data_IF_973324860180
#
_entry.id   IF_973324860180
#
_cell.length_a   1.000
_cell.length_b   1.000
_cell.length_c   1.000
_cell.angle_alpha   90.00
_cell.angle_beta   90.00
_cell.angle_gamma   90.00
#
_symmetry.space_group_name_H-M   'P 1'
#
loop_
_entity.id
_entity.type
_entity.pdbx_description
1 polymer ?
#
# COMPACT_ATOMS: atom_id res chain seq x y z
N UNK A 1 -25.09 -1.92 -1.28
CA UNK A 1 -26.28 -2.34 -0.72
C UNK A 1 -26.24 -3.33 0.18
N UNK A 2 -27.24 -2.92 1.29
CA UNK A 2 -27.35 -4.38 2.46
C UNK A 2 -27.79 -5.12 2.22
N UNK A 3 -27.19 -6.63 2.06
CA UNK A 3 -27.68 -7.52 1.61
C UNK A 3 -28.77 -8.30 2.42
N UNK A 4 -28.79 -7.82 3.52
CA UNK A 4 -30.19 -8.03 4.76
C UNK A 4 -31.38 -7.31 3.93
N UNK A 5 -31.06 -6.18 3.29
CA UNK A 5 -32.75 -5.19 2.83
C UNK A 5 -32.54 -5.64 1.34
N UNK A 6 -31.95 -5.94 0.31
CA UNK A 6 -31.53 -6.37 -0.89
C UNK A 6 -32.43 -7.63 -1.13
N UNK A 7 -31.68 -8.70 -0.38
CA UNK A 7 -31.96 -10.00 -0.70
C UNK A 7 -32.88 -10.63 0.35
N UNK A 8 -33.56 -9.93 1.99
CA UNK A 8 -34.32 -10.25 2.32
C UNK A 8 -33.66 -11.55 3.57
N UNK A 9 -32.30 -11.84 3.23
CA UNK A 9 -31.66 -12.61 4.16
C UNK A 9 -31.42 -11.80 5.80
N UNK A 10 -31.69 -13.22 6.49
CA UNK A 10 -31.90 -12.76 8.41
C UNK A 10 -30.76 -12.21 8.40
N UNK A 11 -30.29 -10.94 9.22
CA UNK A 11 -28.85 -10.52 9.90
C UNK A 11 -28.28 -11.87 10.26
N UNK A 12 -29.28 -12.66 11.25
CA UNK A 12 -28.55 -13.93 11.87
C UNK A 12 -28.08 -14.37 11.02
N UNK A 13 -28.58 -15.01 9.82
CA UNK A 13 -28.00 -16.50 9.18
C UNK A 13 -26.45 -15.39 8.92
N UNK A 14 -26.63 -13.97 7.92
CA UNK A 14 -25.07 -14.00 7.60
C UNK A 14 -24.37 -13.38 8.66
N UNK A 15 -24.39 -12.76 9.70
CA UNK A 15 -24.03 -12.98 11.19
C UNK A 15 -23.08 -14.52 11.29
N UNK A 16 -23.72 -15.60 11.37
CA UNK A 16 -23.67 -16.79 11.41
C UNK A 16 -22.42 -18.09 10.47
N UNK A 17 -23.14 -17.56 8.67
CA UNK A 17 -21.97 -17.47 7.83
C UNK A 17 -20.63 -17.27 8.18
N UNK A 18 -20.34 -15.67 8.15
CA UNK A 18 -19.39 -14.97 8.00
C UNK A 18 -18.51 -15.10 9.43
N UNK A 19 -19.07 -15.67 10.49
CA UNK A 19 -18.37 -16.53 11.60
C UNK A 19 -17.71 -17.55 11.63
N UNK A 20 -18.60 -18.30 10.70
CA UNK A 20 -18.06 -19.54 10.62
C UNK A 20 -17.14 -19.57 9.89
N UNK A 21 -17.18 -18.68 8.59
CA UNK A 21 -15.75 -18.79 7.83
C UNK A 21 -14.76 -17.97 8.27
N UNK A 22 -15.00 -17.23 9.46
CA UNK A 22 -13.91 -16.71 9.69
C UNK A 22 -13.31 -17.63 10.89
N UNK A 23 -14.21 -18.47 11.39
CA UNK A 23 -13.40 -19.05 12.92
C UNK A 23 -12.98 -20.29 12.26
N UNK A 24 -12.55 -21.32 10.84
CA UNK A 24 -12.28 -22.03 10.22
C UNK A 24 -10.61 -21.41 10.25
N UNK A 25 -10.47 -20.20 9.70
CA UNK A 25 -9.48 -19.56 9.90
C UNK A 25 -8.32 -19.77 11.38
N UNK A 26 -9.11 -19.80 12.11
CA UNK A 26 -8.63 -19.39 13.36
C UNK A 26 -8.23 -20.78 14.35
N UNK A 27 -8.69 -22.03 14.04
CA UNK A 27 -9.01 -23.29 14.76
C UNK A 27 -7.34 -23.76 14.81
N UNK A 28 -6.55 -23.76 14.24
CA UNK A 28 -5.08 -24.00 14.48
C UNK A 28 -4.60 -22.74 15.69
N UNK A 29 -5.36 -21.69 15.49
CA UNK A 29 -4.23 -20.77 16.44
C UNK A 29 -4.66 -20.97 17.58
N UNK A 30 -6.01 -21.39 17.67
CA UNK A 30 -6.70 -21.74 18.92
C UNK A 30 -6.12 -22.95 19.86
N UNK A 31 -5.69 -23.95 18.92
CA UNK A 31 -5.27 -25.13 19.35
C UNK A 31 -3.73 -24.92 20.10
N UNK A 32 -3.27 -23.95 19.58
CA UNK A 32 -2.00 -23.77 20.03
C UNK A 32 -1.52 -22.52 21.41
N UNK A 33 -2.81 -22.25 21.45
CA UNK A 33 -3.40 -20.97 22.51
C UNK A 33 -3.45 -21.91 23.86
N UNK A 34 -2.72 -21.54 25.26
CA UNK A 34 -2.90 -21.66 26.47
C UNK A 34 -4.09 -20.69 26.72
N UNK A 35 -4.56 -20.08 26.76
CA UNK A 35 -5.77 -18.93 26.78
C UNK A 35 -6.37 -18.14 25.95
N UNK A 36 -6.92 -18.46 25.03
CA UNK A 36 -7.60 -17.66 24.11
C UNK A 36 -9.26 -17.16 24.75
N UNK A 37 -8.93 -15.52 24.26
CA UNK A 37 -10.05 -14.42 24.54
C UNK A 37 -10.65 -14.29 23.48
N UNK A 38 -12.23 -14.17 23.28
CA UNK A 38 -12.54 -13.80 22.29
C UNK A 38 -12.94 -12.13 22.94
N UNK A 39 -12.90 -10.82 22.49
CA UNK A 39 -13.14 -9.73 23.04
C UNK A 39 -14.14 -8.86 22.39
N UNK A 40 -15.30 -9.16 22.83
CA UNK A 40 -16.61 -8.44 22.25
C UNK A 40 -16.92 -7.46 22.58
N UNK A 41 -16.95 -5.90 21.60
CA UNK A 41 -17.80 -5.16 21.68
C UNK A 41 -19.06 -4.66 21.74
N UNK A 42 -19.70 -3.86 21.67
CA UNK A 42 -21.36 -4.13 21.74
C UNK A 42 -21.65 -4.24 20.37
N UNK A 43 -21.43 -3.70 19.06
CA UNK A 43 -21.65 -3.85 17.91
C UNK A 43 -22.02 -4.96 17.63
N UNK A 44 -21.88 -5.29 16.00
CA UNK A 44 -22.05 -6.53 15.38
C UNK A 44 -20.91 -7.25 14.83
N UNK A 45 -19.63 -6.84 15.39
CA UNK A 45 -18.25 -7.00 14.96
C UNK A 45 -17.90 -8.30 16.66
N UNK A 46 -18.41 -7.25 17.40
CA UNK A 46 -18.59 -8.41 19.11
C UNK A 46 -19.65 -9.76 19.04
N UNK A 47 -20.82 -9.13 18.16
CA UNK A 47 -21.79 -10.18 17.49
C UNK A 47 -20.70 -11.44 16.78
N UNK A 48 -19.94 -11.40 15.78
CA UNK A 48 -19.04 -12.37 15.25
C UNK A 48 -18.08 -12.81 16.30
N UNK A 49 -17.56 -11.65 17.25
CA UNK A 49 -16.70 -12.87 18.02
C UNK A 49 -17.13 -13.65 18.90
N UNK A 50 -18.62 -13.42 19.42
CA UNK A 50 -19.48 -14.10 20.22
C UNK A 50 -19.89 -15.45 19.77
N UNK A 51 -19.97 -14.86 18.15
CA UNK A 51 -20.48 -16.35 17.60
C UNK A 51 -19.29 -17.34 17.21
N UNK A 52 -17.97 -16.71 17.07
CA UNK A 52 -16.91 -17.87 17.07
C UNK A 52 -16.28 -18.31 18.16
N UNK A 53 -16.64 -18.11 19.30
CA UNK A 53 -16.79 -18.29 20.98
C UNK A 53 -17.52 -20.07 20.95
N UNK A 54 -19.09 -19.08 20.33
CA UNK A 54 -19.66 -20.74 20.89
C UNK A 54 -19.27 -21.33 19.67
N UNK A 55 -18.90 -21.01 18.39
CA UNK A 55 -18.25 -22.22 17.37
C UNK A 55 -17.38 -23.12 18.18
N UNK A 56 -16.34 -22.47 18.36
CA UNK A 56 -15.18 -22.83 19.32
C UNK A 56 -15.41 -23.72 20.40
N UNK A 57 -16.28 -23.17 21.27
CA UNK A 57 -16.64 -24.02 22.33
C UNK A 57 -17.75 -25.52 21.91
N UNK A 58 -18.41 -25.76 20.92
CA UNK A 58 -19.21 -26.63 19.98
C UNK A 58 -18.32 -27.59 19.62
N UNK A 59 -17.01 -26.83 18.76
CA UNK A 59 -15.97 -27.82 18.45
C UNK A 59 -15.21 -28.32 19.44
N UNK A 60 -15.40 -28.36 20.61
CA UNK A 60 -14.54 -28.83 21.82
C UNK A 60 -13.51 -27.95 22.52
N UNK A 61 -13.03 -26.48 22.07
CA UNK A 61 -12.38 -25.85 22.54
C UNK A 61 -12.79 -25.88 24.36
N UNK A 62 -11.57 -25.64 25.24
CA UNK A 62 -12.47 -25.45 26.77
C UNK A 62 -11.05 -24.39 27.27
N UNK A 63 -10.34 -24.17 26.30
CA UNK A 63 -9.05 -23.24 26.55
C UNK A 63 -9.72 -21.49 26.53
N UNK A 64 -11.43 -21.12 26.14
CA UNK A 64 -11.34 -20.32 25.85
C UNK A 64 -12.39 -19.67 26.85
N UNK A 65 -12.31 -18.21 26.40
CA UNK A 65 -12.97 -17.44 27.48
C UNK A 65 -13.33 -15.70 26.62
N UNK A 66 -14.62 -15.18 27.00
CA UNK A 66 -15.10 -14.66 26.39
C UNK A 66 -14.67 -13.13 27.36
N UNK A 67 -14.11 -12.06 27.11
CA UNK A 67 -14.24 -10.79 27.33
C UNK A 67 -15.27 -9.67 26.64
N UNK A 68 -16.51 -8.94 28.06
CA UNK A 68 -17.19 -8.43 27.20
C UNK A 68 -16.25 -6.98 27.50
N UNK A 69 -16.94 -5.79 26.38
CA UNK A 69 -16.20 -4.73 26.98
C UNK A 69 -18.24 -3.96 27.23
N UNK A 70 -17.76 -2.80 28.05
CA UNK A 70 -18.34 -2.20 28.65
C UNK A 70 -18.98 -0.98 27.89
N UNK A 71 -19.89 -1.65 26.68
CA UNK A 71 -20.61 -0.14 25.69
C UNK A 71 -21.78 -0.01 25.98
N UNK A 72 -22.36 -0.20 26.91
CA UNK A 72 -23.82 0.85 27.47
C UNK A 72 -24.76 0.60 26.59
N UNK A 73 -24.52 -0.09 25.03
CA UNK A 73 -25.65 -0.23 24.20
C UNK A 73 -24.88 -1.36 23.32
N UNK A 74 -25.99 -2.55 23.23
CA UNK A 74 -25.64 -3.59 22.38
C UNK A 74 -26.53 -3.87 21.04
N UNK A 75 -25.86 -4.51 20.05
CA UNK A 75 -26.93 -5.07 18.90
C UNK A 75 -28.02 -5.83 19.05
N UNK A 76 -28.92 -5.74 18.51
CA UNK A 76 -29.84 -7.27 18.71
C UNK A 76 -29.17 -8.31 18.28
N UNK A 77 -28.62 -8.45 17.25
CA UNK A 77 -27.51 -9.32 17.31
C UNK A 77 -26.40 -10.07 17.71
N UNK A 78 -25.68 -9.15 18.40
CA UNK A 78 -24.56 -9.30 19.45
C UNK A 78 -25.41 -9.77 20.94
N UNK A 79 -26.56 -8.96 21.13
CA UNK A 79 -27.20 -9.40 22.11
C UNK A 79 -28.02 -11.50 22.11
N UNK A 80 -28.36 -11.32 21.46
CA UNK A 80 -28.58 -12.87 20.68
C UNK A 80 -27.08 -13.81 20.82
N UNK A 81 -26.40 -13.64 20.44
CA UNK A 81 -25.29 -14.77 20.57
C UNK A 81 -24.76 -14.23 22.20
N UNK A 82 -24.51 -13.44 22.71
CA UNK A 82 -23.91 -13.28 24.35
C UNK A 82 -25.15 -14.19 24.80
N UNK A 83 -26.18 -14.00 24.40
CA UNK A 83 -27.73 -15.23 25.25
C UNK A 83 -27.46 -16.36 24.96
N UNK A 84 -26.54 -17.06 24.17
CA UNK A 84 -26.20 -18.50 23.55
C UNK A 84 -25.20 -18.76 24.47
N UNK A 85 -23.92 -17.94 24.16
CA UNK A 85 -22.79 -18.40 24.68
C UNK A 85 -23.23 -18.39 26.43
N UNK A 86 -24.05 -17.56 27.36
CA UNK A 86 -23.98 -17.68 28.63
C UNK A 86 -25.05 -18.60 28.93
N UNK A 87 -26.17 -19.50 28.25
CA UNK A 87 -26.76 -20.38 27.89
C UNK A 87 -25.57 -21.52 27.90
N UNK A 88 -25.05 -21.92 27.11
CA UNK A 88 -23.98 -22.64 26.94
C UNK A 88 -22.58 -22.70 28.04
N UNK A 89 -22.77 -22.01 28.73
CA UNK A 89 -21.97 -21.79 30.05
C UNK A 89 -20.39 -21.56 29.54
N UNK A 90 -20.52 -20.83 28.38
CA UNK A 90 -19.17 -20.23 27.92
C UNK A 90 -18.29 -19.15 29.19
N UNK A 91 -17.43 -19.62 29.32
CA UNK A 91 -16.33 -18.90 30.76
C UNK A 91 -16.65 -17.30 30.31
N UNK A 92 -16.72 -16.14 31.08
CA UNK A 92 -16.38 -15.03 31.01
C UNK A 92 -15.26 -14.49 31.98
N UNK A 93 -14.64 -13.77 31.21
CA UNK A 93 -13.73 -13.35 32.16
C UNK A 93 -13.51 -11.41 32.21
N UNK A 94 -13.05 -11.09 33.48
CA UNK A 94 -12.86 -9.36 33.38
C UNK A 94 -11.70 -8.90 33.30
N UNK A 95 -10.76 -9.59 33.12
CA UNK A 95 -9.50 -8.85 32.60
C UNK A 95 -8.01 -9.68 31.65
N UNK A 96 -7.61 -9.80 30.84
CA UNK A 96 -6.58 -10.72 30.06
C UNK A 96 -5.44 -11.39 31.01
N UNK A 97 -5.96 -11.91 32.08
CA UNK A 97 -5.06 -12.62 33.17
C UNK A 97 -4.54 -14.07 32.49
N UNK A 98 -3.44 -14.20 32.23
CA UNK A 98 -3.03 -15.17 31.41
C UNK A 98 -3.61 -15.76 30.01
N UNK A 99 -3.95 -14.61 29.24
CA UNK A 99 -4.38 -14.42 28.06
C UNK A 99 -3.16 -14.59 27.24
N UNK A 100 -2.59 -15.43 26.25
CA UNK A 100 -1.60 -16.03 25.10
C UNK A 100 -1.93 -15.01 23.99
N UNK A 101 -4.03 -15.40 23.32
CA UNK A 101 -4.35 -14.76 22.19
C UNK A 101 -5.47 -14.03 22.36
N UNK A 102 -5.52 -13.10 21.79
CA UNK A 102 -6.70 -12.54 21.80
C UNK A 102 -7.29 -12.33 20.11
N UNK A 103 -8.94 -12.73 20.06
CA UNK A 103 -9.70 -13.02 18.86
C UNK A 103 -10.46 -11.73 19.40
N UNK A 104 -10.25 -10.42 18.63
CA UNK A 104 -10.54 -8.57 18.67
C UNK A 104 -11.83 -8.62 17.43
N UNK A 105 -12.92 -8.23 18.15
CA UNK A 105 -13.85 -8.16 18.10
C UNK A 105 -14.59 -6.77 18.55
N UNK A 106 -13.76 -5.97 19.03
CA UNK A 106 -13.88 -4.93 19.93
C UNK A 106 -14.80 -3.86 19.21
N UNK A 107 -14.35 -3.26 18.14
CA UNK A 107 -14.52 -2.36 16.73
C UNK A 107 -14.54 -2.88 15.89
N UNK A 108 -15.22 -3.16 14.27
CA UNK A 108 -15.60 -3.33 12.89
C UNK A 108 -15.14 -1.95 12.53
N UNK A 109 -14.94 -1.45 10.97
CA UNK A 109 -14.86 -1.05 10.50
C UNK A 109 -16.18 0.77 10.46
N UNK A 110 -17.33 0.58 11.25
CA UNK A 110 -18.44 1.20 11.70
C UNK A 110 -17.95 2.57 13.20
N UNK A 111 -16.57 2.25 13.38
CA UNK A 111 -16.33 3.08 14.60
C UNK A 111 -16.10 4.63 13.53
N UNK A 112 -16.02 5.46 14.90
CA UNK A 112 -16.10 7.11 14.06
C UNK A 112 -15.69 8.01 15.62
N UNK A 113 -14.63 8.11 15.01
CA UNK A 113 -13.72 9.15 15.87
C UNK A 113 -13.36 8.45 16.93
N UNK A 114 -12.28 9.25 17.88
CA UNK A 114 -11.25 8.65 18.57
C UNK A 114 -12.14 7.39 19.69
N UNK A 115 -11.53 6.21 19.99
CA UNK A 115 -12.08 5.04 20.88
C UNK A 115 -12.36 6.16 22.31
N UNK A 116 -13.36 5.76 23.08
CA UNK A 116 -13.17 6.46 24.66
C UNK A 116 -12.14 5.86 25.35
N UNK A 117 -11.72 6.69 26.38
CA UNK A 117 -10.79 6.69 27.02
C UNK A 117 -10.03 4.79 28.03
N UNK A 118 -11.35 4.16 27.70
CA UNK A 118 -11.51 2.86 28.61
C UNK A 118 -10.84 1.81 27.37
N UNK A 119 -11.52 2.07 26.40
CA UNK A 119 -11.63 1.63 25.10
C UNK A 119 -9.36 1.62 24.40
N UNK A 120 -9.25 3.07 24.90
CA UNK A 120 -8.05 3.21 24.88
C UNK A 120 -6.77 2.66 25.63
N UNK A 121 -7.37 2.32 27.09
CA UNK A 121 -6.52 1.66 28.34
C UNK A 121 -6.19 0.17 27.46
N UNK A 122 -7.32 -0.15 27.21
CA UNK A 122 -7.90 -1.94 27.18
C UNK A 122 -6.65 -1.91 26.02
N UNK A 123 -6.97 -1.23 24.51
CA UNK A 123 -6.12 -1.70 23.41
C UNK A 123 -4.38 -1.18 23.77
N UNK A 124 -3.97 -0.51 24.72
CA UNK A 124 -2.55 -0.22 24.68
C UNK A 124 -2.37 -1.35 25.76
N UNK A 125 -3.36 -1.81 26.78
CA UNK A 125 -2.85 -3.12 27.97
C UNK A 125 -2.36 -4.07 26.23
N UNK A 126 -3.16 -4.65 25.34
CA UNK A 126 -3.41 -5.71 24.87
C UNK A 126 -1.90 -5.61 23.52
N UNK A 127 -1.63 -4.36 23.57
CA UNK A 127 -0.13 -4.12 22.90
C UNK A 127 0.67 -4.05 23.32
N UNK A 128 1.31 -3.32 24.85
CA UNK A 128 2.00 -3.83 25.87
C UNK A 128 2.36 -4.76 26.36
N UNK A 129 1.37 -6.00 26.86
CA UNK A 129 1.48 -6.93 27.31
C UNK A 129 1.95 -8.31 25.78
N UNK A 130 2.37 -7.16 24.95
CA UNK A 130 2.67 -8.11 23.44
C UNK A 130 1.89 -9.21 23.19
N UNK A 131 0.24 -9.53 23.42
CA UNK A 131 -0.32 -10.97 23.27
C UNK A 131 -0.61 -10.38 21.71
N UNK A 132 -1.13 -11.85 21.00
CA UNK A 132 -1.00 -12.44 19.92
C UNK A 132 -2.33 -12.09 19.59
N UNK A 133 -2.92 -11.29 18.63
CA UNK A 133 -4.25 -10.65 18.85
C UNK A 133 -4.25 -11.40 16.67
N UNK A 134 -5.74 -11.73 16.35
CA UNK A 134 -6.41 -11.99 15.22
C UNK A 134 -7.59 -10.74 15.32
N UNK A 135 -7.27 -10.09 14.53
CA UNK A 135 -8.52 -8.86 14.07
C UNK A 135 -9.98 -9.38 13.33
N UNK A 136 -10.87 -8.60 13.77
CA UNK A 136 -11.84 -9.58 12.95
C UNK A 136 -12.17 -8.16 12.32
N UNK A 137 -12.45 -7.98 10.93
CA UNK A 137 -12.93 -6.90 9.91
C UNK A 137 -11.58 -6.19 9.80
N UNK A 138 -11.41 -5.65 10.78
CA UNK A 138 -10.03 -4.29 11.13
C UNK A 138 -9.64 -4.48 12.33
N UNK A 139 -8.38 -4.09 12.15
CA UNK A 139 -8.00 -4.27 13.98
C UNK A 139 -8.69 -2.75 14.60
N UNK A 140 -9.23 -3.28 16.26
CA UNK A 140 -10.41 -2.61 16.56
C UNK A 140 -9.16 -0.80 17.10
N UNK A 141 -9.84 0.11 16.81
CA UNK A 141 -8.99 1.37 16.29
C UNK A 141 -8.57 2.25 14.89
N UNK A 142 -9.06 0.80 14.36
CA UNK A 142 -8.65 1.50 12.91
C UNK A 142 -10.53 1.64 11.89
N UNK A 143 -10.11 2.35 11.16
CA UNK A 143 -11.65 2.75 10.45
C UNK A 143 -11.18 3.68 9.53
N UNK A 144 -11.97 3.98 8.93
CA UNK A 144 -11.90 5.36 7.39
C UNK A 144 -11.47 7.05 8.44
N UNK A 145 -12.59 7.11 9.13
CA UNK A 145 -12.96 8.01 10.03
C UNK A 145 -12.16 8.16 11.20
N UNK A 146 -11.18 7.43 11.67
CA UNK A 146 -10.58 7.26 13.15
C UNK A 146 -9.10 7.67 12.58
N UNK A 147 -8.82 8.78 14.06
CA UNK A 147 -7.63 9.53 13.75
C UNK A 147 -6.48 8.09 14.39
N UNK A 148 -5.29 8.40 13.36
CA UNK A 148 -4.24 6.99 13.74
C UNK A 148 -3.61 7.70 14.98
N UNK A 149 -2.94 6.52 15.40
CA UNK A 149 -2.71 6.13 16.74
C UNK A 149 -3.08 5.47 17.81
N UNK A 150 -4.12 4.96 17.59
CA UNK A 150 -4.92 4.39 18.72
C UNK A 150 -5.25 3.05 18.10
N UNK A 151 -4.32 2.28 17.81
CA UNK A 151 -5.28 0.54 17.29
C UNK A 151 -4.68 -0.33 17.48
N UNK A 152 -4.93 -1.12 17.78
CA UNK A 152 -4.66 -2.65 17.93
C UNK A 152 -3.22 -3.33 17.24
N UNK A 153 -2.46 -3.72 17.29
CA UNK A 153 -1.65 -4.36 16.74
C UNK A 153 -1.87 -5.61 16.54
N UNK A 154 -2.40 -6.23 15.51
CA UNK A 154 -2.74 -7.53 15.02
C UNK A 154 -1.49 -8.35 14.14
N UNK A 155 -1.44 -9.28 14.64
CA UNK A 155 -0.51 -10.51 14.01
C UNK A 155 -1.38 -10.61 12.46
N UNK A 156 -2.86 -10.96 12.47
CA UNK A 156 -3.64 -11.30 11.73
C UNK A 156 -4.89 -10.52 11.59
N UNK A 157 -5.11 -10.04 10.32
CA UNK A 157 -6.57 -9.28 10.73
C UNK A 157 -7.76 -10.10 9.37
N UNK A 158 -8.86 -10.53 9.89
CA UNK A 158 -9.71 -11.15 9.18
C UNK A 158 -11.22 -10.76 8.57
N UNK A 159 -10.38 -10.45 7.08
CA UNK A 159 -12.00 -9.40 6.62
C UNK A 159 -12.85 -10.50 6.07
N UNK A 160 -14.09 -10.44 6.69
CA UNK A 160 -15.28 -11.09 6.50
C UNK A 160 -15.74 -10.45 4.99
N UNK A 161 -15.66 -10.81 3.71
CA UNK A 161 -16.26 -10.04 2.47
C UNK A 161 -15.24 -9.73 1.77
N UNK A 162 -15.48 -8.52 2.04
CA UNK A 162 -14.12 -7.07 0.85
C UNK A 162 -13.30 -6.64 1.84
N UNK A 163 -12.11 -6.46 1.55
CA UNK A 163 -11.14 -5.87 2.19
C UNK A 163 -11.18 -4.54 2.17
N UNK A 164 -10.54 -3.54 3.46
CA UNK A 164 -11.24 -2.42 3.98
C UNK A 164 -9.46 -1.38 3.34
N UNK A 165 -10.17 -0.09 3.04
CA UNK A 165 -9.01 0.39 2.35
C UNK A 165 -8.34 1.17 3.21
N UNK A 166 -9.18 1.05 4.74
CA UNK A 166 -8.03 1.72 5.56
C UNK A 166 -6.89 0.77 6.24
N UNK A 167 -6.76 -0.52 5.87
CA UNK A 167 -6.06 -1.04 6.04
C UNK A 167 -4.76 -0.88 5.40
N UNK A 168 -4.87 -0.41 4.11
CA UNK A 168 -4.02 -0.24 3.50
C UNK A 168 -3.30 1.33 3.44
N UNK A 169 -3.43 1.82 4.33
CA UNK A 169 -2.95 3.32 4.45
C UNK A 169 -1.48 2.91 4.94
N UNK A 170 -0.69 3.75 4.46
CA UNK A 170 0.98 3.40 5.36
C UNK A 170 0.61 3.76 6.66
N UNK A 171 -0.23 4.24 7.59
CA UNK A 171 0.03 4.77 8.79
C UNK A 171 -0.68 3.45 9.84
N UNK A 172 -1.30 2.26 9.14
CA UNK A 172 -2.16 1.58 9.45
C UNK A 172 -1.62 0.08 9.13
N UNK A 173 -0.88 -0.19 8.02
CA UNK A 173 -0.73 -1.26 7.59
C UNK A 173 0.20 -2.14 8.17
N UNK A 174 0.66 -1.83 9.03
CA UNK A 174 2.30 -2.59 9.72
C UNK A 174 1.05 -3.19 10.95
N UNK A 175 -0.10 -2.12 11.46
CA UNK A 175 -1.14 -2.63 12.53
C UNK A 175 -1.67 -3.99 11.91
N UNK A 176 -1.72 -3.97 10.84
CA UNK A 176 -3.13 -5.12 10.43
C UNK A 176 -2.49 -6.55 10.21
N UNK A 177 -1.17 -6.50 10.27
CA UNK A 177 -0.88 -8.04 10.22
C UNK A 177 -0.58 -8.63 8.54
N UNK A 178 -0.58 -10.02 8.52
CA UNK A 178 -1.43 -11.19 7.73
C UNK A 178 -2.95 -10.33 7.12
N UNK A 179 -3.19 -9.84 5.94
CA UNK A 179 -4.70 -9.49 6.15
C UNK A 179 -5.00 -11.11 4.83
N UNK A 180 -5.96 -11.46 5.98
CA UNK A 180 -7.20 -12.83 4.94
C UNK A 180 -8.36 -12.24 4.75
N UNK A 181 -8.80 -13.04 3.47
CA UNK A 181 -10.00 -12.46 3.42
C UNK A 181 -10.77 -14.09 3.40
N UNK A 182 -12.25 -13.85 3.91
CA UNK A 182 -13.17 -15.11 4.08
C UNK A 182 -14.39 -14.46 3.28
N UNK A 183 -14.83 -16.15 2.49
CA UNK A 183 -15.42 -15.58 1.36
C UNK A 183 -16.96 -16.24 1.50
N UNK A 184 -17.96 -15.39 2.90
CA UNK A 184 -19.44 -15.84 3.36
C UNK A 184 -19.50 -16.05 1.82
N UNK A 185 -20.84 -16.95 1.95
CA UNK A 185 -21.97 -16.54 0.84
C UNK A 185 -23.12 -15.15 0.27
N UNK A 186 -22.11 -14.32 0.85
CA UNK A 186 -23.21 -12.85 0.05
C UNK A 186 -23.58 -13.25 -1.38
N UNK A 187 -24.76 -12.95 -1.34
CA UNK A 187 -25.01 -12.62 -3.05
C UNK A 187 -24.55 -11.86 -3.99
N UNK A 188 -24.02 -11.85 -5.45
CA UNK A 188 -23.53 -11.04 -6.11
C UNK A 188 -24.60 -9.53 -6.27
N UNK A 189 -23.75 -8.73 -6.07
CA UNK A 189 -24.26 -7.30 -6.02
C UNK A 189 -24.83 -6.26 -4.53
N UNK A 190 -24.68 -7.50 -3.74
CA UNK A 190 -24.46 -6.88 -1.82
C UNK A 190 -23.03 -6.09 -2.24
N UNK A 191 -22.09 -6.74 -2.57
CA UNK A 191 -20.83 -6.10 -2.26
C UNK A 191 -21.02 -4.55 -2.95
N UNK A 192 -20.08 -3.93 -1.87
CA UNK A 192 -19.86 -2.43 -2.43
C UNK A 192 -19.03 -2.00 -3.13
N UNK A 193 -19.05 -0.86 -3.99
CA UNK A 193 -18.56 -0.27 -5.01
C UNK A 193 -17.30 0.52 -3.93
N UNK A 194 -15.99 0.18 -4.66
CA UNK A 194 -15.42 0.73 -4.31
C UNK A 194 -14.25 1.61 -5.07
N UNK A 195 -14.06 3.01 -4.86
CA UNK A 195 -13.58 4.06 -5.46
C UNK A 195 -12.00 3.68 -5.45
N UNK A 196 -11.31 2.48 -4.82
CA UNK A 196 -10.07 2.46 -4.80
C UNK A 196 -9.49 0.72 -5.54
N UNK A 197 -8.63 0.14 -6.14
CA UNK A 197 -8.41 -1.23 -6.34
C UNK A 197 -7.23 -1.82 -5.88
N UNK A 198 -7.32 -2.43 -5.33
CA UNK A 198 -6.02 -3.35 -4.49
C UNK A 198 -5.62 -3.74 -6.01
N UNK A 199 -4.57 -3.50 -6.47
CA UNK A 199 -3.47 -4.42 -7.81
C UNK A 199 -2.57 -5.65 -6.89
N UNK A 200 -2.45 -6.37 -7.85
CA UNK A 200 -1.78 -7.61 -7.18
C UNK A 200 -0.99 -7.79 -8.46
N UNK A 201 0.03 -8.95 -8.54
CA UNK A 201 0.98 -10.04 -9.94
C UNK A 201 -0.44 -10.14 -10.86
N UNK A 202 -1.75 -10.49 -10.76
CA UNK A 202 -2.14 -10.69 -11.54
C UNK A 202 -2.95 -9.33 -12.46
N UNK A 203 -2.47 -8.46 -12.25
CA UNK A 203 -2.70 -6.73 -13.13
C UNK A 203 -1.63 -6.56 -13.64
N UNK A 204 -0.50 -7.36 -13.76
CA UNK A 204 0.85 -7.04 -14.18
C UNK A 204 0.39 -6.87 -15.88
N UNK A 205 0.27 -5.86 -16.62
CA UNK A 205 0.23 -6.13 -18.08
C UNK A 205 1.36 -5.18 -18.94
N UNK A 206 1.93 -6.38 -19.44
CA UNK A 206 3.15 -5.30 -19.75
C UNK A 206 3.55 -6.00 -21.28
N UNK A 207 3.38 -5.50 -22.27
CA UNK A 207 3.46 -5.12 -23.59
C UNK A 207 4.32 -6.52 -24.39
N UNK A 208 3.95 -7.43 -24.62
CA UNK A 208 5.29 -8.44 -24.72
C UNK A 208 5.88 -7.93 -26.03
N UNK A 209 7.30 -8.24 -26.55
CA UNK A 209 8.24 -8.17 -27.46
C UNK A 209 7.83 -8.44 -28.78
N UNK A 210 7.79 -8.02 -29.97
CA UNK A 210 7.29 -8.96 -31.31
C UNK A 210 8.78 -8.98 -32.00
N UNK A 211 8.91 -10.00 -32.53
CA UNK A 211 10.31 -9.88 -33.68
C UNK A 211 10.59 -8.92 -34.82
N UNK A 212 9.29 -8.40 -34.95
CA UNK A 212 9.65 -7.49 -35.36
C UNK A 212 9.77 -5.59 -34.91
N UNK A 213 10.43 -5.95 -33.34
CA UNK A 213 10.57 -4.96 -32.35
C UNK A 213 12.13 -4.21 -32.50
N UNK A 214 12.67 -3.12 -32.43
CA UNK A 214 13.66 -2.58 -32.84
C UNK A 214 13.76 -1.86 -31.99
N UNK A 215 15.08 -0.94 -31.62
CA UNK A 215 15.35 -0.21 -30.46
C UNK A 215 14.54 1.10 -30.84
N UNK A 216 14.55 1.51 -31.69
CA UNK A 216 13.30 2.75 -31.54
C UNK A 216 11.42 2.55 -31.64
N UNK A 217 11.17 1.09 -31.99
CA UNK A 217 9.79 0.81 -31.82
C UNK A 217 9.71 0.27 -30.40
N UNK A 218 10.84 0.01 -29.18
CA UNK A 218 10.82 -0.36 -27.75
C UNK A 218 11.04 0.71 -26.89
N UNK A 219 11.05 2.63 -27.56
CA UNK A 219 11.09 3.22 -26.78
C UNK A 219 12.23 4.11 -26.67
N UNK A 220 12.62 5.35 -26.66
CA UNK A 220 13.61 6.35 -26.84
C UNK A 220 13.61 6.99 -25.36
N UNK A 221 13.99 6.66 -24.64
CA UNK A 221 13.72 7.88 -23.06
C UNK A 221 15.25 8.55 -22.36
N UNK A 222 15.04 9.75 -21.74
CA UNK A 222 16.12 10.72 -21.73
C UNK A 222 15.94 10.69 -20.17
N UNK A 223 17.28 10.67 -19.42
CA UNK A 223 17.42 10.90 -17.53
C UNK A 223 18.04 12.12 -17.76
N UNK A 224 17.13 13.04 -16.80
CA UNK A 224 17.88 14.29 -16.50
C UNK A 224 18.22 14.18 -15.06
N UNK A 225 19.47 13.95 -14.92
CA UNK A 225 19.62 14.07 -13.18
C UNK A 225 21.30 13.68 -12.98
N UNK A 226 21.66 13.35 -11.54
CA UNK A 226 23.04 12.94 -11.58
C UNK A 226 23.85 14.17 -11.02
N UNK A 227 24.74 14.32 -10.28
CA UNK A 227 25.26 15.40 -9.38
C UNK A 227 26.33 15.07 -8.65
N UNK A 228 27.36 15.81 -8.41
CA UNK A 228 28.92 15.24 -7.99
C UNK A 228 28.68 14.59 -6.53
N UNK A 229 27.75 14.03 -5.93
CA UNK A 229 27.28 12.98 -4.81
C UNK A 229 26.45 12.06 -5.52
N UNK A 230 25.75 12.14 -6.16
CA UNK A 230 24.64 10.92 -6.84
C UNK A 230 25.06 10.88 -7.78
N UNK A 231 26.12 10.34 -8.56
CA UNK A 231 26.27 9.71 -9.64
C UNK A 231 25.39 8.26 -9.96
N UNK A 232 25.25 7.52 -9.12
CA UNK A 232 24.72 6.23 -8.91
C UNK A 232 23.06 6.39 -9.58
N UNK A 233 22.57 7.09 -9.12
CA UNK A 233 21.17 7.22 -8.85
C UNK A 233 20.94 7.17 -10.66
N UNK A 234 21.32 8.19 -11.62
CA UNK A 234 21.20 7.95 -13.28
C UNK A 234 21.80 6.32 -13.59
N UNK A 235 22.84 6.10 -13.50
CA UNK A 235 23.22 4.59 -13.84
C UNK A 235 21.88 3.62 -13.54
N UNK A 236 21.87 3.75 -12.08
CA UNK A 236 20.77 3.01 -11.71
C UNK A 236 19.54 3.22 -12.43
N UNK A 237 18.71 4.26 -12.32
CA UNK A 237 17.48 4.54 -13.82
C UNK A 237 17.81 4.05 -14.91
N UNK A 238 18.81 3.88 -15.34
CA UNK A 238 19.50 4.10 -16.84
C UNK A 238 19.30 2.46 -17.14
N UNK A 239 19.72 1.80 -16.16
CA UNK A 239 20.00 -0.02 -16.12
C UNK A 239 18.54 -0.60 -15.63
N UNK A 240 17.77 0.37 -15.06
CA UNK A 240 16.37 -0.47 -14.64
C UNK A 240 15.59 -0.08 -15.89
N UNK A 241 15.82 0.94 -16.76
CA UNK A 241 14.86 1.07 -17.92
C UNK A 241 15.33 0.09 -19.24
N UNK A 242 16.66 -0.19 -19.15
CA UNK A 242 16.82 -0.81 -20.46
C UNK A 242 16.31 -2.86 -20.05
N UNK A 243 16.64 -2.87 -18.79
CA UNK A 243 16.05 -3.63 -17.88
C UNK A 243 14.23 -3.92 -18.12
N UNK A 244 13.50 -3.11 -18.14
CA UNK A 244 12.36 -2.96 -18.08
C UNK A 244 11.77 -2.48 -19.62
N UNK A 245 13.12 -2.69 -21.12
CA UNK A 245 12.90 -2.61 -22.05
C UNK A 245 12.27 -1.75 -22.71
N UNK A 246 13.48 -0.46 -22.48
CA UNK A 246 13.55 0.66 -23.30
C UNK A 246 14.74 0.25 -24.09
N UNK A 247 14.32 0.91 -25.34
CA UNK A 247 15.77 0.36 -26.66
C UNK A 247 16.20 1.57 -26.87
N UNK A 248 16.24 2.60 -26.21
CA UNK A 248 17.11 4.14 -26.10
C UNK A 248 17.32 4.77 -25.11
N UNK A 249 18.00 4.78 -24.16
CA UNK A 249 18.26 5.97 -23.08
C UNK A 249 19.54 6.56 -23.15
N UNK A 250 19.57 7.81 -22.81
CA UNK A 250 20.17 8.83 -23.12
C UNK A 250 20.12 9.88 -21.26
N UNK A 251 21.22 9.75 -20.91
CA UNK A 251 21.64 10.61 -20.02
C UNK A 251 22.31 11.60 -20.04
N UNK A 252 21.44 12.97 -19.35
CA UNK A 252 21.65 14.14 -19.53
C UNK A 252 22.25 14.49 -17.82
N UNK A 253 23.33 15.30 -17.51
CA UNK A 253 24.15 15.35 -16.71
C UNK A 253 24.72 16.40 -15.87
N UNK A 254 25.88 16.40 -15.18
CA UNK A 254 27.10 17.35 -15.10
C UNK A 254 27.96 16.64 -15.76
N UNK A 255 28.46 17.99 -16.36
CA UNK A 255 29.63 17.52 -17.52
C UNK A 255 30.91 16.61 -17.14
N UNK A 256 31.66 16.86 -15.63
CA UNK A 256 32.60 16.49 -15.06
C UNK A 256 32.16 14.68 -15.38
N UNK A 257 30.88 14.45 -14.68
CA UNK A 257 30.05 13.13 -14.45
C UNK A 257 29.97 12.22 -15.83
N UNK A 258 29.93 12.72 -17.02
CA UNK A 258 30.21 11.94 -18.12
C UNK A 258 30.95 10.89 -18.31
N UNK A 259 32.43 11.07 -18.03
CA UNK A 259 33.48 9.63 -18.08
C UNK A 259 33.16 8.39 -17.13
N UNK A 260 32.48 8.78 -15.82
CA UNK A 260 31.86 7.91 -15.27
C UNK A 260 30.78 7.18 -15.11
N UNK A 261 30.02 7.44 -15.33
CA UNK A 261 28.53 7.56 -16.22
C UNK A 261 28.62 6.29 -17.75
N UNK A 262 29.75 6.72 -18.42
CA UNK A 262 29.82 6.37 -19.59
C UNK A 262 30.47 4.96 -20.06
N UNK A 263 31.34 4.78 -18.29
CA UNK A 263 32.08 3.86 -18.09
C UNK A 263 31.07 2.71 -17.06
N UNK A 264 30.11 3.67 -16.60
CA UNK A 264 29.26 2.58 -15.46
C UNK A 264 28.25 1.89 -16.42
N UNK A 265 27.75 2.49 -17.17
CA UNK A 265 26.47 1.98 -18.16
C UNK A 265 26.71 2.38 -19.76
N UNK A 266 28.02 1.51 -20.36
CA UNK A 266 28.28 2.02 -21.75
C UNK A 266 26.78 1.81 -22.94
N UNK A 267 25.86 1.07 -22.46
CA UNK A 267 24.86 0.89 -23.52
C UNK A 267 24.21 2.48 -23.41
N UNK A 268 24.58 3.16 -23.03
CA UNK A 268 23.46 4.53 -22.92
C UNK A 268 24.39 5.72 -23.17
N UNK A 269 24.10 6.57 -24.13
CA UNK A 269 24.68 7.83 -24.46
C UNK A 269 24.43 8.97 -23.41
N UNK A 270 25.51 9.60 -23.42
CA UNK A 270 26.07 10.22 -21.98
C UNK A 270 26.28 11.55 -22.51
N UNK A 271 25.73 12.64 -22.12
CA UNK A 271 25.66 14.08 -22.21
C UNK A 271 25.58 15.29 -21.42
N UNK A 272 26.15 16.34 -21.57
CA UNK A 272 25.60 17.93 -20.85
C UNK A 272 24.38 18.49 -20.50
N UNK A 273 23.95 18.61 -19.03
CA UNK A 273 22.73 19.47 -18.92
C UNK A 273 22.76 20.71 -20.29
N UNK A 274 24.14 21.34 -20.62
CA UNK A 274 24.10 22.26 -21.71
C UNK A 274 23.46 21.83 -22.74
N UNK A 275 23.40 20.62 -23.05
CA UNK A 275 22.96 20.08 -24.82
C UNK A 275 21.76 19.08 -24.69
N UNK A 276 20.84 19.60 -23.48
CA UNK A 276 19.85 18.97 -23.88
C UNK A 276 18.69 19.72 -25.16
N UNK A 277 18.34 19.01 -26.16
CA UNK A 277 17.95 19.10 -27.20
C UNK A 277 16.50 19.58 -26.60
N UNK A 278 15.29 19.28 -27.78
CA UNK A 278 13.92 19.43 -27.90
C UNK A 278 13.48 18.20 -26.86
N UNK A 279 12.75 17.69 -25.59
CA UNK A 279 12.83 16.85 -25.64
C UNK A 279 11.55 15.76 -25.79
N UNK A 280 10.69 16.57 -26.81
CA UNK A 280 9.67 16.01 -27.15
C UNK A 280 10.28 14.97 -28.45
N UNK A 281 11.58 14.91 -29.00
CA UNK A 281 12.31 13.78 -29.43
C UNK A 281 12.37 12.60 -29.04
N UNK A 282 12.17 12.73 -27.79
CA UNK A 282 11.70 11.40 -26.74
C UNK A 282 10.70 11.01 -26.66
N UNK A 283 10.45 9.58 -26.34
CA UNK A 283 9.02 8.92 -25.82
C UNK A 283 8.54 9.06 -24.54
N UNK A 284 9.78 9.34 -23.40
CA UNK A 284 9.64 9.48 -22.61
C UNK A 284 10.61 10.10 -21.54
N UNK A 285 10.69 10.94 -20.44
CA UNK A 285 12.00 11.91 -20.25
C UNK A 285 11.57 11.05 -18.61
N UNK A 286 12.43 10.81 -17.90
CA UNK A 286 12.59 11.00 -16.33
C UNK A 286 13.42 12.34 -15.97
N UNK A 287 13.26 13.19 -14.77
CA UNK A 287 13.80 14.13 -14.11
C UNK A 287 14.10 13.81 -13.15
N UNK A 288 15.01 13.96 -12.06
CA UNK A 288 15.21 14.82 -10.66
C UNK A 288 16.33 13.21 -10.14
N UNK A 289 16.43 12.31 -10.54
CA UNK A 289 17.17 11.04 -10.11
C UNK A 289 18.67 11.90 -9.70
N UNK A 290 18.78 11.97 -8.21
CA UNK A 290 20.38 12.69 -7.87
C UNK A 290 20.35 13.87 -8.48
N UNK A 291 19.73 15.05 -8.88
CA UNK A 291 19.96 16.12 -9.63
C UNK A 291 20.76 17.38 -8.89
N UNK A 292 20.11 16.92 -7.52
CA UNK A 292 20.83 17.83 -6.24
C UNK A 292 19.71 18.97 -6.62
N UNK A 293 20.26 20.57 -5.99
CA UNK A 293 19.11 21.52 -6.43
C UNK A 293 19.44 22.66 -6.94
N UNK A 294 20.39 22.51 -7.78
CA UNK A 294 21.28 23.67 -8.43
C UNK A 294 20.77 23.76 -10.09
N UNK A 295 19.00 22.56 -10.27
CA UNK A 295 18.77 22.23 -11.61
C UNK A 295 17.17 22.18 -11.93
N UNK A 296 17.00 23.28 -11.07
CA UNK A 296 15.58 23.23 -11.02
C UNK A 296 15.59 24.15 -12.86
N UNK A 297 16.12 24.82 -13.67
CA UNK A 297 15.80 24.93 -14.98
C UNK A 297 15.28 23.76 -15.46
N UNK A 298 16.17 22.71 -15.63
CA UNK A 298 15.93 21.36 -16.18
C UNK A 298 14.75 20.81 -16.32
N UNK A 299 14.25 20.79 -14.78
CA UNK A 299 12.81 20.11 -14.55
C UNK A 299 11.80 21.19 -15.44
N UNK A 300 11.83 23.03 -15.14
CA UNK A 300 10.91 23.36 -15.85
C UNK A 300 11.15 23.25 -17.17
N UNK A 301 11.95 23.11 -18.38
CA UNK A 301 12.10 22.99 -19.64
C UNK A 301 11.55 21.14 -19.68
N UNK A 302 11.89 20.67 -18.95
CA UNK A 302 10.84 19.20 -19.32
C UNK A 302 9.49 19.33 -19.03
N UNK A 303 8.91 20.00 -17.96
CA UNK A 303 7.92 20.35 -18.28
C UNK A 303 6.96 20.92 -19.28
N UNK A 304 7.54 21.92 -19.54
CA UNK A 304 7.76 22.46 -21.21
C UNK A 304 8.17 21.65 -22.56
N UNK A 305 8.11 20.68 -22.80
CA UNK A 305 8.98 19.84 -23.75
C UNK A 305 9.33 18.25 -23.59
N UNK A 306 8.69 17.63 -22.95
CA UNK A 306 8.89 16.43 -22.60
C UNK A 306 6.67 16.02 -22.87
N UNK A 307 6.68 14.94 -23.61
CA UNK A 307 5.26 14.34 -24.00
C UNK A 307 5.12 13.46 -22.81
N UNK A 308 5.71 12.83 -22.07
CA UNK A 308 5.92 12.31 -20.85
C UNK A 308 6.67 12.22 -20.24
N UNK A 309 6.41 12.76 -19.04
CA UNK A 309 7.03 13.32 -17.44
C UNK A 309 7.36 12.10 -16.55
N UNK A 310 8.34 11.87 -15.86
CA UNK A 310 8.39 11.02 -14.84
C UNK A 310 9.24 11.95 -14.01
N UNK A 311 8.86 12.43 -12.53
CA UNK A 311 9.37 13.34 -11.83
C UNK A 311 10.14 12.69 -10.48
N UNK A 312 11.26 12.31 -10.41
CA UNK A 312 11.48 11.57 -9.07
C UNK A 312 12.29 12.36 -8.06
N UNK A 313 12.95 12.30 -7.09
CA UNK A 313 13.56 12.26 -6.01
C UNK A 313 14.01 13.93 -5.80
N UNK A 314 15.15 14.76 -6.12
CA UNK A 314 14.97 16.26 -6.43
C UNK A 314 14.59 16.63 -7.45
N UNK A 315 14.35 16.39 -8.38
CA UNK A 315 13.13 16.44 -9.16
C UNK A 315 11.57 16.94 -8.84
N UNK A 316 11.21 16.12 -7.59
CA UNK A 316 9.68 16.63 -6.88
C UNK A 316 10.15 17.52 -6.48
N UNK A 317 11.64 18.10 -5.52
CA UNK A 317 11.54 19.12 -4.70
C UNK A 317 11.49 20.33 -5.47
N UNK A 318 12.41 20.07 -6.41
CA UNK A 318 12.30 21.21 -7.60
C UNK A 318 10.86 21.62 -7.79
N UNK A 319 9.82 20.64 -8.35
CA UNK A 319 8.52 20.84 -8.64
C UNK A 319 8.04 21.45 -7.59
N UNK A 320 7.93 21.68 -6.28
CA UNK A 320 7.82 21.90 -5.41
C UNK A 320 8.22 23.39 -5.39
N UNK A 321 9.40 23.58 -5.47
CA UNK A 321 9.62 24.94 -4.98
C UNK A 321 9.23 26.02 -5.96
N UNK A 322 9.54 25.24 -7.25
CA UNK A 322 8.77 26.05 -8.47
C UNK A 322 7.12 26.25 -8.53
N UNK A 323 6.77 25.86 -7.42
CA UNK A 323 5.04 25.68 -7.45
C UNK A 323 4.23 25.30 -8.79
N UNK A 324 5.23 24.15 -9.54
CA UNK A 324 4.99 23.74 -10.93
C UNK A 324 3.75 23.28 -11.34
N UNK A 325 2.82 22.61 -11.93
CA UNK A 325 1.53 22.59 -12.57
C UNK A 325 2.10 21.90 -14.01
N UNK A 326 1.82 20.30 -14.06
CA UNK A 326 2.04 19.57 -14.99
C UNK A 326 1.01 20.45 -16.23
N UNK A 327 1.45 20.74 -17.23
CA UNK A 327 0.73 20.72 -18.98
C UNK A 327 0.21 19.27 -18.99
N UNK A 328 0.85 18.47 -19.34
CA UNK A 328 1.04 16.72 -19.95
C UNK A 328 0.97 16.09 -19.03
N UNK A 329 0.98 14.81 -19.78
CA UNK A 329 1.13 13.41 -18.73
C UNK A 329 2.39 13.38 -17.64
N UNK A 330 2.06 13.32 -16.45
CA UNK A 330 2.99 13.57 -15.84
C UNK A 330 2.93 12.60 -14.56
N UNK A 331 3.98 11.48 -14.49
CA UNK A 331 4.07 11.08 -13.11
C UNK A 331 5.07 11.22 -11.91
N UNK A 332 4.77 11.11 -10.94
CA UNK A 332 5.12 11.47 -10.08
C UNK A 332 5.35 10.60 -9.17
N UNK A 333 6.82 10.23 -8.36
CA UNK A 333 6.79 9.04 -8.02
C UNK A 333 7.46 9.26 -6.00
N UNK A 334 6.96 9.89 -5.32
CA UNK A 334 7.56 10.52 -3.80
C UNK A 334 7.65 9.27 -2.61
N UNK A 335 8.73 9.28 -2.08
CA UNK A 335 8.15 8.63 -1.05
C UNK A 335 7.62 9.58 0.18
N UNK A 336 6.99 9.46 1.35
CA UNK A 336 6.00 9.71 2.24
C UNK A 336 7.38 11.20 2.57
N UNK A 337 7.95 10.70 3.06
CA UNK A 337 8.60 12.84 3.22
C UNK A 337 8.35 13.95 1.83
N UNK A 338 8.78 13.48 0.59
CA UNK A 338 8.15 14.18 -0.74
C UNK A 338 6.97 14.15 -0.66
N UNK A 339 6.06 13.17 -0.35
CA UNK A 339 4.37 13.58 -0.35
C UNK A 339 4.25 14.71 0.74
N UNK A 340 5.16 14.86 1.38
CA UNK A 340 4.87 15.60 2.47
C UNK A 340 5.37 16.86 2.31
N UNK A 341 6.03 17.28 1.05
CA UNK A 341 6.43 18.64 0.92
C UNK A 341 5.29 18.50 -0.37
N UNK A 342 5.16 18.16 -1.21
CA UNK A 342 3.91 18.01 -2.02
C UNK A 342 2.79 18.75 -1.56
N UNK A 343 1.86 17.78 -0.43
CA UNK A 343 1.18 18.31 0.59
C UNK A 343 0.78 19.50 0.99
N UNK A 344 2.23 19.90 1.63
CA UNK A 344 2.49 21.53 2.51
C UNK A 344 2.31 22.56 1.03
N UNK A 345 2.95 21.88 -0.12
CA UNK A 345 3.05 23.08 -1.08
C UNK A 345 1.87 23.52 -1.67
N UNK A 346 1.12 22.64 -1.78
CA UNK A 346 -0.03 22.51 -2.90
C UNK A 346 -1.62 22.19 -2.13
N UNK A 347 -1.36 21.53 -0.90
CA UNK A 347 -2.64 21.20 0.25
C UNK A 347 -1.93 21.77 1.16
N UNK A 348 -1.80 23.28 1.79
CA UNK A 348 -0.96 23.42 3.25
C UNK A 348 -2.55 23.46 4.37
N UNK A 349 -3.91 23.77 4.00
CA UNK A 349 -5.03 23.52 4.62
C UNK A 349 -5.95 22.10 5.05
N UNK A 350 -5.13 20.91 4.52
CA UNK A 350 -5.66 19.66 4.79
C UNK A 350 -4.82 18.80 5.37
N UNK A 351 -5.63 18.43 6.63
CA UNK A 351 -4.98 17.43 7.45
C UNK A 351 -4.84 15.97 6.75
N UNK A 352 -4.87 15.15 7.16
CA UNK A 352 -4.24 13.45 7.25
C UNK A 352 -4.02 12.89 8.38
N UNK A 353 -5.02 13.11 9.20
CA UNK A 353 -4.75 12.07 10.41
C UNK A 353 -6.02 10.86 10.69
N UNK A 354 -6.51 11.04 9.38
CA UNK A 354 -7.56 9.66 9.06
C UNK A 354 -7.27 9.27 7.60
N UNK A 355 -7.62 7.81 7.54
CA UNK A 355 -7.68 7.35 6.00
C UNK A 355 -8.18 8.18 4.98
N UNK A 356 -9.23 8.20 5.46
CA UNK A 356 -10.36 8.95 4.47
C UNK A 356 -9.66 10.91 4.26
N UNK A 357 -9.18 11.32 5.11
CA UNK A 357 -8.63 12.54 5.08
C UNK A 357 -7.41 12.55 4.03
N UNK A 358 -6.73 11.23 4.19
CA UNK A 358 -5.40 10.86 3.87
C UNK A 358 -5.46 10.82 2.36
N UNK A 359 -6.72 10.07 2.29
CA UNK A 359 -6.97 9.54 0.63
C UNK A 359 -7.29 10.62 -0.09
N UNK A 360 -8.20 12.02 0.55
CA UNK A 360 -8.59 12.73 0.08
C UNK A 360 -7.67 13.66 -0.44
N UNK A 361 -6.57 13.94 0.43
CA UNK A 361 -5.49 14.68 0.51
C UNK A 361 -4.66 14.56 -0.87
N UNK A 362 -4.22 12.84 -1.19
CA UNK A 362 -3.63 12.37 -2.55
C UNK A 362 -4.29 12.75 -3.55
N UNK A 363 -6.08 12.52 -3.46
CA UNK A 363 -6.67 13.01 -4.94
C UNK A 363 -6.10 14.33 -5.05
N UNK A 364 -6.76 15.15 -4.05
CA UNK A 364 -6.16 16.40 -4.18
C UNK A 364 -5.18 17.78 -4.60
N UNK A 365 -3.46 16.57 -4.02
CA UNK A 365 -2.43 16.78 -4.79
C UNK A 365 -2.59 16.38 -6.28
N UNK A 366 -2.73 15.17 -6.63
CA UNK A 366 -3.02 14.81 -7.90
C UNK A 366 -3.40 15.80 -8.99
N UNK A 367 -4.76 16.40 -8.30
CA UNK A 367 -5.80 17.53 -9.49
C UNK A 367 -5.02 18.49 -9.11
N UNK A 368 -4.21 19.26 -8.14
CA UNK A 368 -3.79 20.79 -8.17
C UNK A 368 -2.31 20.49 -8.66
N UNK A 369 -1.07 19.38 -8.56
CA UNK A 369 -0.07 18.76 -9.23
C UNK A 369 -0.84 18.54 -11.13
N UNK A 370 -2.09 18.43 -11.31
CA UNK A 370 -1.80 17.79 -12.53
C UNK A 370 -1.08 16.38 -12.99
N UNK A 371 -0.89 15.80 -12.02
CA UNK A 371 0.33 14.42 -12.05
C UNK A 371 -0.56 13.04 -11.52
N UNK A 372 -0.31 12.39 -11.85
CA UNK A 372 -0.25 10.99 -11.08
C UNK A 372 0.60 10.50 -10.11
N UNK A 373 0.18 10.39 -9.13
CA UNK A 373 1.14 9.81 -7.95
C UNK A 373 1.44 8.45 -7.71
N UNK A 374 2.48 8.04 -7.84
CA UNK A 374 3.29 7.00 -6.86
C UNK A 374 4.17 7.03 -5.37
N UNK A 375 3.15 6.75 -4.66
CA UNK A 375 3.41 7.10 -3.44
C UNK A 375 4.15 5.83 -2.70
N UNK A 376 5.52 5.85 -2.70
CA UNK A 376 6.14 4.91 -1.80
C UNK A 376 6.27 5.21 -0.19
N UNK A 377 5.85 4.14 -0.01
CA UNK A 377 5.85 3.52 1.00
C UNK A 377 5.88 1.61 1.68
N UNK A 378 5.52 1.28 2.71
CA UNK A 378 5.05 -0.42 2.95
C UNK A 378 3.70 -0.96 2.23
N UNK A 379 3.26 0.08 2.11
CA UNK A 379 2.01 0.21 0.39
C UNK A 379 2.60 1.13 -0.29
N UNK A 380 2.16 0.45 -1.84
CA UNK A 380 2.63 1.60 -2.58
C UNK A 380 1.26 2.19 -3.47
N UNK A 381 1.06 3.30 -3.20
CA UNK A 381 -0.16 4.38 -3.90
C UNK A 381 -0.11 4.53 -4.83
N UNK A 382 -0.88 3.93 -6.15
CA UNK A 382 -0.86 4.49 -7.50
C UNK A 382 -2.02 5.32 -7.98
N UNK A 383 -2.32 6.47 -7.89
CA UNK A 383 -3.31 6.93 -8.48
C UNK A 383 -4.92 6.32 -7.25
N UNK A 384 -5.47 5.85 -7.77
CA UNK A 384 -6.71 5.67 -6.84
C UNK A 384 -6.82 3.66 -6.89
N UNK A 385 -5.37 3.25 -7.01
CA UNK A 385 -5.09 2.12 -6.61
C UNK A 385 -3.86 1.79 -5.82
N UNK A 386 -3.74 0.64 -4.85
CA UNK A 386 -2.47 0.32 -4.04
C UNK A 386 -2.29 -0.61 -4.34
N UNK A 387 -1.11 -1.07 -3.89
CA UNK A 387 -0.46 -2.09 -3.99
C UNK A 387 -0.11 -2.79 -2.32
N UNK A 388 -0.47 -4.05 -1.84
CA UNK A 388 0.02 -4.51 -0.62
C UNK A 388 1.70 -5.19 -0.67
N UNK A 389 2.40 -3.67 -0.50
CA UNK A 389 3.89 -4.03 -0.56
C UNK A 389 4.53 -5.30 0.20
N UNK A 390 4.30 -4.64 1.02
CA UNK A 390 5.23 -5.88 2.20
C UNK A 390 6.60 -6.37 2.35
N UNK A 391 7.12 -5.54 1.71
CA UNK A 391 8.47 -6.06 1.05
C UNK A 391 9.52 -5.35 1.40
N UNK A 392 9.86 -5.08 2.80
CA UNK A 392 10.97 -4.25 3.42
C UNK A 392 12.18 -4.76 2.52
N UNK A 393 12.58 -5.76 1.97
CA UNK A 393 14.16 -5.84 1.21
C UNK A 393 13.95 -4.64 0.13
N UNK A 394 13.14 -4.48 -0.29
CA UNK A 394 13.44 -2.99 -1.07
C UNK A 394 13.16 -1.61 -0.66
N UNK A 395 13.67 -1.68 1.01
CA UNK A 395 13.94 -0.66 1.64
C UNK A 395 15.54 -0.58 1.48
N UNK A 396 16.27 -0.27 0.52
CA UNK A 396 17.92 -0.13 -0.02
C UNK A 396 18.08 1.01 -0.55
N UNK A 397 19.02 1.80 -0.56
CA UNK A 397 19.25 2.59 -1.19
C UNK A 397 19.43 2.93 -3.05
N UNK A 398 18.97 3.40 -3.89
CA UNK A 398 18.15 3.67 -5.11
C UNK A 398 17.88 2.61 -5.74
N UNK A 399 16.94 2.16 -4.94
CA UNK A 399 15.49 1.01 -5.64
C UNK A 399 14.45 2.03 -6.01
N UNK A 400 14.11 3.31 -5.30
CA UNK A 400 13.60 4.33 -5.83
C UNK A 400 14.15 4.84 -7.23
N UNK A 401 15.62 4.91 -7.55
CA UNK A 401 15.52 5.12 -8.72
C UNK A 401 15.88 3.93 -9.80
N UNK A 402 15.65 2.60 -9.70
CA UNK A 402 14.81 1.62 -10.19
C UNK A 402 13.42 1.23 -10.69
N UNK A 403 12.59 1.86 -9.72
CA UNK A 403 11.58 2.18 -10.40
C UNK A 403 10.95 3.49 -11.05
N UNK A 404 11.38 4.22 -10.66
CA UNK A 404 11.51 5.52 -11.59
C UNK A 404 11.82 5.52 -12.94
N UNK A 405 13.12 4.75 -13.45
CA UNK A 405 13.49 4.07 -14.36
C UNK A 405 12.61 2.74 -15.15
N UNK A 406 11.90 2.26 -14.46
CA UNK A 406 11.08 1.53 -14.92
C UNK A 406 10.11 1.87 -15.60
N UNK A 407 8.83 2.68 -14.60
CA UNK A 407 8.13 3.48 -15.40
C UNK A 407 8.20 3.72 -16.12
N UNK A 408 9.57 4.78 -16.59
CA UNK A 408 10.04 5.80 -17.50
C UNK A 408 10.18 5.15 -19.19
N UNK A 409 10.72 3.89 -19.15
CA UNK A 409 10.54 3.06 -19.91
C UNK A 409 8.85 2.12 -20.21
N UNK A 410 8.47 1.94 -19.44
CA UNK A 410 7.09 1.94 -19.85
C UNK A 410 6.57 2.84 -20.81
N UNK A 411 6.80 3.97 -20.02
CA UNK A 411 5.81 5.29 -20.54
C UNK A 411 6.50 5.48 -21.81
N UNK A 412 7.96 5.13 -22.16
CA UNK A 412 8.51 5.18 -23.36
C UNK A 412 7.74 4.24 -24.41
N UNK A 413 7.66 3.19 -23.95
CA UNK A 413 7.06 2.00 -25.29
C UNK A 413 5.97 2.16 -25.21
N UNK A 414 5.01 2.73 -24.56
CA UNK A 414 3.65 3.18 -25.08
C UNK A 414 2.42 2.24 -24.07
N UNK A 415 2.80 1.46 -22.88
CA UNK A 415 1.97 1.09 -21.86
C UNK A 415 0.97 1.69 -21.66
N UNK A 416 -0.43 1.00 -21.40
CA UNK A 416 -1.29 2.19 -21.13
C UNK A 416 -1.56 2.30 -19.37
N UNK A 417 -1.12 1.84 -18.74
CA UNK A 417 -0.67 1.49 -17.02
C UNK A 417 0.52 1.96 -16.67
N UNK A 418 1.56 2.46 -17.12
CA UNK A 418 3.06 2.68 -16.68
C UNK A 418 3.10 2.81 -15.53
N UNK A 419 2.56 3.58 -15.16
CA UNK A 419 2.54 3.49 -13.03
C UNK A 419 2.30 2.35 -12.21
N UNK A 420 0.57 1.76 -12.71
CA UNK A 420 0.54 0.82 -12.30
C UNK A 420 1.42 -0.43 -12.50
N UNK A 421 1.63 -0.59 -13.81
CA UNK A 421 2.61 -1.48 -14.21
C UNK A 421 4.24 -1.97 -13.60
N UNK A 422 4.50 -0.47 -14.09
CA UNK A 422 6.16 0.03 -13.26
C UNK A 422 5.93 -0.10 -11.58
N UNK A 423 5.36 0.06 -10.63
CA UNK A 423 5.54 -0.17 -9.28
C UNK A 423 4.92 -2.07 -9.18
N UNK A 424 4.03 -2.40 -9.47
CA UNK A 424 4.15 -4.25 -9.28
C UNK A 424 5.17 -5.02 -10.60
N UNK A 425 5.61 -4.78 -10.84
CA UNK A 425 6.93 -4.97 -11.96
C UNK A 425 8.19 -4.88 -10.75
N UNK A 426 8.31 -3.61 -10.13
CA UNK A 426 9.12 -3.86 -8.96
C UNK A 426 8.70 -4.14 -8.16
N UNK A 427 7.98 -4.27 -7.53
CA UNK A 427 7.39 -5.24 -6.12
C UNK A 427 7.82 -6.68 -6.75
N UNK A 428 7.83 -7.13 -7.66
CA UNK A 428 7.66 -8.50 -8.41
C UNK A 428 8.74 -9.17 -8.13
N UNK A 429 9.85 -8.10 -9.14
CA UNK A 429 11.42 -7.90 -9.08
C UNK A 429 11.65 -8.07 -7.74
N UNK A 430 11.33 -7.34 -7.08
CA UNK A 430 12.17 -7.44 -4.92
C UNK A 430 11.99 -8.48 -4.01
N UNK A 431 10.32 -9.43 -4.57
CA UNK A 431 10.25 -10.63 -4.03
C UNK A 431 11.26 -11.12 -4.62
N UNK A 432 11.36 -11.57 -5.88
CA UNK A 432 12.13 -12.40 -6.80
C UNK A 432 13.69 -12.69 -6.01
N UNK A 433 14.22 -11.01 -5.72
CA UNK A 433 15.34 -10.61 -5.65
C UNK A 433 15.77 -11.35 -4.04
N UNK A 434 14.70 -11.26 -3.04
CA UNK A 434 14.93 -11.74 -1.66
C UNK A 434 14.63 -13.08 -1.46
N UNK A 435 13.56 -13.80 -2.62
CA UNK A 435 13.99 -15.30 -2.17
C UNK A 435 14.89 -15.98 -2.98
N UNK A 436 15.34 -15.81 -4.26
CA UNK A 436 17.12 -16.24 -4.32
C UNK A 436 18.21 -15.69 -3.64
N UNK A 437 17.83 -14.45 -3.40
CA UNK A 437 19.37 -14.11 -2.75
C UNK A 437 19.63 -13.20 -1.09
N UNK A 438 18.46 -13.50 -0.67
CA UNK A 438 17.90 -12.71 0.93
C UNK A 438 18.07 -11.07 0.82
N UNK A 439 18.80 -10.70 1.38
CA UNK A 439 19.26 -9.32 1.41
C UNK A 439 19.84 -8.67 -0.22
N UNK A 440 19.41 -8.12 -0.83
CA UNK A 440 20.47 -7.64 -1.76
C UNK A 440 20.57 -6.12 -2.37
N UNK A 441 21.13 -5.55 -2.98
CA UNK A 441 21.44 -4.25 -3.58
C UNK A 441 20.56 -4.14 -4.98
N UNK A 442 20.56 -2.51 -4.80
CA UNK A 442 19.55 -1.64 -6.35
C UNK A 442 20.33 -2.57 -7.27
N UNK A 443 21.93 -2.96 -7.56
CA UNK A 443 22.28 -3.33 -8.65
C UNK A 443 21.83 -4.70 -8.63
N UNK A 444 21.48 -5.66 -7.73
CA UNK A 444 21.10 -7.16 -7.74
C UNK A 444 19.85 -6.79 -8.32
N UNK A 445 18.85 -5.88 -7.54
CA UNK A 445 17.54 -6.12 -8.09
C UNK A 445 17.44 -6.00 -9.46
N UNK A 446 17.74 -4.69 -10.48
CA UNK A 446 17.89 -4.56 -11.92
C UNK A 446 17.66 -5.81 -12.20
N UNK A 447 18.93 -7.13 -12.02
CA UNK A 447 18.80 -8.33 -12.69
C UNK A 447 17.46 -9.16 -12.38
N UNK A 448 16.66 -8.82 -12.00
CA UNK A 448 15.31 -9.26 -11.56
C UNK A 448 14.14 -8.94 -12.41
N UNK A 449 14.53 -7.81 -13.20
CA UNK A 449 13.33 -6.80 -14.07
C UNK A 449 12.98 -7.36 -15.12
N UNK A 450 14.02 -8.37 -15.68
CA UNK A 450 13.67 -8.86 -17.11
C UNK A 450 13.41 -10.28 -16.46
N UNK A 451 13.68 -10.86 -15.21
CA UNK A 451 12.97 -11.98 -14.92
C UNK A 451 11.33 -11.91 -14.29
N UNK A 452 10.94 -10.67 -13.93
CA UNK A 452 9.55 -10.83 -13.97
C UNK A 452 8.66 -10.16 -14.62
N UNK A 453 9.17 -9.96 -16.04
CA UNK A 453 8.13 -9.81 -17.01
C UNK A 453 7.93 -11.00 -17.86
#
# INVERSE_FOLDING_TARGET
MNAQESFSIPGASLMEDASFSAYQLIRDDLSKASKATFLAGGGNNGGDALAMARLAYLDGFRNIVILLSDSGKETDLRALQRTACERMGIPFAKDLDGVDLVIDGLFGIGLKGTPKSSYQCLISEINEKKIKVISLDVPSGMGDNVPFGCAINACKTICMGERKTALYIPANRDLAGEIVTTFPFFPEGSKPESDYGLLTDEDLDIKKLRGSDYKKTRGSVAIIGGSGRFTGAVVLSAKAAFHAGAGLVTIFTERDLIPSISKAIPSAMVTTYDDIPDLSTFDAVLCGPGMGSNHDDALSFALKSAKKLVVDADGIRAFSRLKAVASRSCIMTPHLGEYAVLLKTYCPELETDTPEAWLAALKEVQERTNSQLVVKANTVWVGDSVIDGQNPSLGVAGSGDVLSGIITALCGSGNEKPAQNGALLHQKAGRLAHQELGMYSSDDLIRFIGKSL
#
